data_IF_013018286334
#
_entry.id   IF_013018286334
#
_cell.length_a   1.000
_cell.length_b   1.000
_cell.length_c   1.000
_cell.angle_alpha   90.00
_cell.angle_beta   90.00
_cell.angle_gamma   90.00
#
_symmetry.space_group_name_H-M   'P 1'
#
loop_
_entity.id
_entity.type
_entity.pdbx_description
1 polymer ?
#
# COMPACT_ATOMS: atom_id res chain seq x y z
N UNK A 1 -35.84 8.56 0.36
CA UNK A 1 -35.41 8.44 -0.80
C UNK A 1 -36.36 9.36 -1.89
N UNK A 2 -37.73 9.28 -2.16
CA UNK A 2 -38.51 10.20 -2.43
C UNK A 2 -38.49 11.62 -3.15
N UNK A 3 -37.93 12.58 -2.00
CA UNK A 3 -37.44 13.60 -1.89
C UNK A 3 -36.34 14.23 -2.73
N UNK A 4 -34.95 13.17 -2.60
CA UNK A 4 -34.13 13.05 -3.27
C UNK A 4 -34.39 13.03 -4.95
N UNK A 5 -34.89 12.01 -4.83
CA UNK A 5 -35.19 12.22 -6.23
C UNK A 5 -35.99 13.05 -7.07
N UNK A 6 -36.74 13.60 -6.38
CA UNK A 6 -37.91 14.93 -6.83
C UNK A 6 -36.62 16.09 -6.98
N UNK A 7 -35.82 16.38 -6.01
CA UNK A 7 -34.95 17.30 -6.15
C UNK A 7 -33.71 17.19 -7.24
N UNK A 8 -33.43 16.24 -7.44
CA UNK A 8 -32.13 15.87 -8.49
C UNK A 8 -33.06 16.30 -10.09
N UNK A 9 -34.49 15.48 -10.04
CA UNK A 9 -35.06 15.66 -11.49
C UNK A 9 -35.52 17.57 -11.75
N UNK A 10 -35.63 18.06 -10.51
CA UNK A 10 -36.15 19.93 -10.44
C UNK A 10 -34.55 20.19 -11.26
N UNK A 11 -33.29 20.05 -10.79
CA UNK A 11 -31.73 20.85 -10.78
C UNK A 11 -31.99 20.28 -12.47
N UNK A 12 -32.22 19.21 -13.04
CA UNK A 12 -31.73 18.76 -14.16
C UNK A 12 -32.67 19.80 -15.30
N UNK A 13 -33.84 19.72 -14.89
CA UNK A 13 -35.16 20.67 -15.53
C UNK A 13 -34.41 22.39 -15.31
N UNK A 14 -33.80 22.43 -14.10
CA UNK A 14 -33.04 23.90 -14.12
C UNK A 14 -32.27 24.04 -15.21
N UNK A 15 -30.89 22.92 -15.26
CA UNK A 15 -29.54 23.40 -16.00
C UNK A 15 -30.53 22.97 -17.80
N UNK A 16 -31.20 21.92 -17.96
CA UNK A 16 -31.50 22.16 -19.47
C UNK A 16 -32.34 24.02 -19.33
N UNK A 17 -33.15 24.57 -18.52
CA UNK A 17 -33.46 26.02 -18.98
C UNK A 17 -32.34 26.76 -18.74
N UNK A 18 -31.11 26.27 -18.44
CA UNK A 18 -29.98 27.29 -18.26
C UNK A 18 -29.49 27.36 -19.43
N UNK A 19 -29.15 26.19 -19.86
CA UNK A 19 -28.51 25.59 -21.46
C UNK A 19 -29.38 26.43 -22.62
N UNK A 20 -30.30 26.19 -22.63
CA UNK A 20 -31.52 26.51 -23.38
C UNK A 20 -31.25 28.50 -23.62
N UNK A 21 -31.22 29.13 -21.97
CA UNK A 21 -30.86 30.60 -22.06
C UNK A 21 -29.77 31.16 -22.90
N UNK A 22 -28.54 30.51 -22.03
CA UNK A 22 -27.10 30.53 -22.52
C UNK A 22 -27.80 30.90 -24.39
N UNK A 23 -27.81 29.83 -25.07
CA UNK A 23 -28.00 29.76 -26.62
C UNK A 23 -28.95 30.85 -27.10
N UNK A 24 -29.79 30.79 -26.69
CA UNK A 24 -30.97 32.17 -27.40
C UNK A 24 -29.72 33.53 -27.70
N UNK A 25 -28.76 33.93 -27.10
CA UNK A 25 -27.98 35.46 -27.34
C UNK A 25 -26.72 35.00 -27.66
N UNK A 26 -26.14 35.75 -28.98
CA UNK A 26 -24.57 35.47 -29.52
C UNK A 26 -23.55 35.56 -28.47
N UNK A 27 -23.88 36.73 -27.90
CA UNK A 27 -23.35 37.42 -26.61
C UNK A 27 -23.10 36.15 -25.16
N UNK A 28 -24.13 35.77 -24.99
CA UNK A 28 -23.90 35.10 -23.53
C UNK A 28 -23.23 33.84 -24.41
N UNK A 29 -23.57 33.48 -25.03
CA UNK A 29 -22.64 32.18 -25.69
C UNK A 29 -21.21 33.09 -25.67
N UNK A 30 -20.86 33.15 -25.90
CA UNK A 30 -19.72 33.90 -26.19
C UNK A 30 -18.88 34.37 -24.40
N UNK A 31 -19.66 34.64 -23.58
CA UNK A 31 -19.51 34.82 -22.11
C UNK A 31 -19.53 33.84 -21.26
N UNK A 32 -20.05 32.56 -21.70
CA UNK A 32 -20.50 31.08 -21.49
C UNK A 32 -18.96 30.20 -22.02
N UNK A 33 -18.51 30.64 -22.95
CA UNK A 33 -17.32 29.95 -23.76
C UNK A 33 -16.36 30.09 -22.93
N UNK A 34 -15.84 31.47 -22.81
CA UNK A 34 -14.90 32.63 -22.22
C UNK A 34 -14.59 31.55 -20.68
N UNK A 35 -16.01 31.90 -19.59
CA UNK A 35 -15.96 31.46 -18.51
C UNK A 35 -15.78 30.35 -18.04
N UNK A 36 -16.40 28.96 -19.14
CA UNK A 36 -16.18 27.92 -18.96
C UNK A 36 -14.42 27.56 -19.76
N UNK A 37 -13.94 28.02 -20.43
CA UNK A 37 -12.60 27.71 -20.72
C UNK A 37 -11.64 28.20 -19.68
N UNK A 38 -12.04 29.37 -18.70
CA UNK A 38 -11.03 29.63 -17.94
C UNK A 38 -11.20 28.64 -16.45
N UNK A 39 -12.46 28.47 -16.56
CA UNK A 39 -12.47 27.21 -15.14
C UNK A 39 -11.82 26.08 -15.41
N UNK A 40 -12.51 25.40 -16.95
CA UNK A 40 -11.22 24.01 -17.45
C UNK A 40 -10.28 24.12 -17.57
N UNK A 41 -9.54 25.65 -17.48
CA UNK A 41 -8.24 25.81 -17.79
C UNK A 41 -7.22 26.10 -16.28
N UNK A 42 -7.96 26.68 -15.33
CA UNK A 42 -8.02 26.74 -13.63
C UNK A 42 -7.96 25.38 -13.46
N UNK A 43 -9.06 24.50 -13.99
CA UNK A 43 -9.16 22.77 -13.24
C UNK A 43 -7.79 22.21 -13.73
N UNK A 44 -7.54 22.49 -15.08
CA UNK A 44 -5.96 21.48 -15.68
C UNK A 44 -4.72 22.21 -15.11
N UNK A 45 -4.66 23.45 -14.72
CA UNK A 45 -3.57 23.83 -13.82
C UNK A 45 -3.48 23.20 -12.45
N UNK A 46 -4.38 23.29 -11.89
CA UNK A 46 -4.84 22.47 -10.29
C UNK A 46 -4.49 21.28 -10.66
N UNK A 47 -4.71 20.46 -11.18
CA UNK A 47 -4.62 18.61 -11.65
C UNK A 47 -3.31 18.78 -12.02
N UNK A 48 -2.56 19.06 -12.93
CA UNK A 48 -1.06 19.61 -13.29
C UNK A 48 -0.10 19.98 -11.80
N UNK A 49 -0.72 21.02 -11.37
CA UNK A 49 0.83 21.62 -10.77
C UNK A 49 0.22 21.76 -9.42
N UNK A 50 -1.04 21.52 -8.53
CA UNK A 50 -1.39 21.34 -7.23
C UNK A 50 -1.90 20.11 -6.67
N UNK A 51 -2.05 18.80 -7.41
CA UNK A 51 -2.27 17.59 -7.80
C UNK A 51 -1.24 17.07 -6.98
N UNK A 52 -0.62 16.73 -6.06
CA UNK A 52 0.86 15.90 -5.54
C UNK A 52 0.61 14.64 -5.89
N UNK A 53 1.21 14.20 -7.33
CA UNK A 53 1.39 12.77 -7.87
C UNK A 53 3.21 12.45 -7.20
N UNK A 54 3.69 12.78 -6.07
CA UNK A 54 4.21 11.95 -5.72
C UNK A 54 4.44 10.62 -5.00
N UNK A 55 4.80 9.75 -4.79
CA UNK A 55 4.96 8.12 -4.21
C UNK A 55 5.09 8.90 -2.86
N UNK A 56 4.22 8.56 -2.07
CA UNK A 56 3.99 8.42 -0.66
C UNK A 56 3.98 6.94 -0.07
N UNK A 57 5.16 7.08 1.23
CA UNK A 57 4.94 5.81 1.92
C UNK A 57 4.63 6.18 2.87
N UNK A 58 3.38 5.59 3.17
CA UNK A 58 2.43 5.61 4.37
C UNK A 58 2.93 4.32 5.33
N UNK A 59 3.62 4.61 6.67
CA UNK A 59 3.47 3.40 7.32
C UNK A 59 2.13 3.83 8.60
N UNK A 60 1.50 2.50 9.05
CA UNK A 60 0.79 2.44 9.83
C UNK A 60 1.13 2.65 11.36
N UNK A 61 -0.19 3.41 11.77
CA UNK A 61 -0.09 3.58 13.24
C UNK A 61 -0.31 2.45 13.96
N UNK A 62 -0.92 1.65 13.78
CA UNK A 62 -1.12 0.29 14.56
C UNK A 62 -0.10 -0.80 14.18
N UNK A 63 0.26 -0.93 13.04
CA UNK A 63 1.11 -2.11 12.51
C UNK A 63 2.42 -1.09 12.04
N UNK A 64 3.93 -1.34 12.65
CA UNK A 64 5.26 -0.96 12.50
C UNK A 64 5.70 -1.16 11.25
N UNK A 65 5.66 -2.59 11.06
CA UNK A 65 5.84 -3.56 9.94
C UNK A 65 5.14 -3.10 8.51
N UNK A 66 3.82 -2.61 8.71
CA UNK A 66 3.16 -2.27 7.39
C UNK A 66 3.10 -1.04 7.00
N UNK A 67 3.40 -0.69 5.55
CA UNK A 67 3.69 0.52 4.82
C UNK A 67 2.27 0.42 3.24
N UNK A 68 1.72 1.46 3.81
CA UNK A 68 0.67 1.66 2.11
C UNK A 68 1.75 2.20 1.28
N UNK A 69 1.78 2.38 -0.08
CA UNK A 69 2.37 2.97 -1.05
C UNK A 69 1.26 3.87 -1.65
N UNK A 70 1.35 5.51 -1.99
CA UNK A 70 0.06 5.73 -2.34
C UNK A 70 0.74 6.83 -3.82
N UNK A 71 -0.12 6.70 -4.99
CA UNK A 71 1.12 6.79 -5.92
C UNK A 71 1.89 6.48 -6.95
N UNK A 72 1.49 5.00 -6.39
CA UNK A 72 2.81 3.95 -7.43
C UNK A 72 3.28 4.39 -8.60
N UNK A 73 4.72 4.56 -8.79
CA UNK A 73 5.64 5.02 -9.96
C UNK A 73 5.17 3.74 -10.90
N UNK A 74 4.72 3.48 -11.87
CA UNK A 74 4.51 2.75 -12.65
C UNK A 74 6.00 1.60 -13.24
N UNK A 75 6.80 2.31 -13.46
CA UNK A 75 7.89 1.77 -13.32
C UNK A 75 8.67 0.87 -12.51
N UNK A 76 8.69 -0.32 -12.35
CA UNK A 76 8.68 -1.49 -11.25
C UNK A 76 10.24 -1.33 -10.79
N UNK A 77 11.24 -1.80 -11.71
CA UNK A 77 12.46 -1.42 -11.32
C UNK A 77 13.05 -0.24 -10.43
N UNK A 78 12.41 0.77 -10.53
CA UNK A 78 12.54 2.15 -9.43
C UNK A 78 11.71 1.75 -8.07
N UNK A 79 9.99 1.40 -8.72
CA UNK A 79 9.61 0.86 -7.24
C UNK A 79 10.19 -0.17 -6.32
N UNK A 80 11.11 -1.43 -7.05
CA UNK A 80 11.96 -2.16 -6.39
C UNK A 80 12.88 -1.86 -5.27
N UNK A 81 13.60 -0.87 -6.13
CA UNK A 81 14.99 -0.32 -5.64
C UNK A 81 14.53 0.61 -4.42
N UNK A 82 13.07 1.17 -4.48
CA UNK A 82 12.90 2.21 -3.13
C UNK A 82 12.61 1.33 -2.37
N UNK A 83 12.12 0.04 -2.25
CA UNK A 83 11.18 -0.96 -1.12
C UNK A 83 12.59 -1.17 -0.64
N UNK A 84 13.57 -1.70 -1.45
CA UNK A 84 14.81 -2.35 -0.94
C UNK A 84 15.65 -1.45 0.06
N UNK A 85 15.70 -0.14 -0.62
CA UNK A 85 16.49 0.98 0.50
C UNK A 85 15.59 1.10 1.77
N UNK A 86 14.23 1.15 2.17
CA UNK A 86 13.23 0.80 2.77
C UNK A 86 13.47 -0.12 4.12
N UNK A 87 13.73 -1.24 3.44
CA UNK A 87 13.89 -2.66 3.82
C UNK A 87 15.65 -2.57 4.59
N UNK A 88 16.32 -2.30 4.05
CA UNK A 88 17.76 -2.15 4.27
C UNK A 88 17.97 -0.91 5.70
N UNK A 89 17.66 0.13 5.43
CA UNK A 89 17.31 1.04 6.53
C UNK A 89 16.31 0.61 7.56
N UNK A 90 15.58 -0.04 7.63
CA UNK A 90 14.57 -0.03 8.61
C UNK A 90 15.18 -1.27 9.28
N UNK A 91 15.60 -2.69 8.83
CA UNK A 91 16.60 -3.76 9.09
C UNK A 91 17.73 -2.97 9.76
N UNK A 92 18.40 -2.53 9.63
CA UNK A 92 19.66 -1.97 10.11
C UNK A 92 19.23 -1.28 11.41
N UNK A 93 18.44 -0.63 11.22
CA UNK A 93 18.21 0.27 12.36
C UNK A 93 17.52 -0.38 13.93
N UNK A 94 16.50 -1.36 13.39
CA UNK A 94 15.77 -1.56 13.90
C UNK A 94 15.56 -3.45 14.72
N UNK A 95 16.85 -4.28 13.90
CA UNK A 95 17.11 -5.64 13.61
C UNK A 95 18.16 -6.13 13.93
N UNK A 96 19.50 -5.22 13.17
CA UNK A 96 20.73 -5.94 13.36
C UNK A 96 21.22 -5.20 14.65
N UNK A 97 21.88 -5.97 15.13
CA UNK A 97 22.27 -5.68 16.71
C UNK A 97 21.31 -5.63 17.67
N UNK A 98 20.32 -6.05 17.47
CA UNK A 98 19.11 -6.49 18.18
C UNK A 98 17.71 -7.76 17.77
N UNK A 99 18.58 -8.27 17.37
CA UNK A 99 17.61 -10.08 17.20
C UNK A 99 17.77 -10.92 18.05
N UNK A 100 17.90 -10.20 19.56
CA UNK A 100 17.20 -11.12 20.72
C UNK A 100 15.68 -10.45 20.79
N UNK A 101 15.28 -9.14 20.42
CA UNK A 101 14.03 -8.57 20.66
C UNK A 101 13.05 -9.43 19.67
N UNK A 102 13.35 -10.03 18.72
CA UNK A 102 12.49 -10.47 17.62
C UNK A 102 12.31 -12.49 17.89
N UNK A 103 13.26 -12.48 18.68
CA UNK A 103 12.95 -14.24 18.76
C UNK A 103 11.58 -14.56 19.70
N UNK A 104 10.83 -15.17 18.98
CA UNK A 104 9.77 -15.58 19.12
C UNK A 104 9.44 -16.76 20.10
N UNK A 105 9.31 -17.41 21.16
CA UNK A 105 9.17 -18.89 21.68
C UNK A 105 8.22 -19.34 21.26
N UNK A 106 8.64 -20.02 20.10
CA UNK A 106 7.56 -21.20 19.43
C UNK A 106 7.39 -22.32 20.74
N UNK A 107 6.09 -22.90 20.53
CA UNK A 107 5.36 -23.85 21.16
C UNK A 107 5.90 -24.91 20.55
N UNK A 108 6.55 -26.35 21.62
CA UNK A 108 6.72 -27.55 21.35
C UNK A 108 6.06 -28.56 20.24
N UNK A 109 6.72 -28.98 19.06
CA UNK A 109 6.35 -30.27 18.64
C UNK A 109 6.87 -31.39 18.64
N UNK A 110 6.61 -32.01 18.41
CA UNK A 110 7.04 -33.88 18.73
C UNK A 110 8.57 -34.18 17.63
N UNK A 111 8.03 -33.34 16.38
CA UNK A 111 8.81 -33.74 15.75
C UNK A 111 10.27 -32.28 15.56
N UNK A 112 10.25 -31.43 16.33
CA UNK A 112 11.16 -30.62 15.60
C UNK A 112 11.22 -30.09 17.57
N UNK A 113 12.44 -29.98 18.02
CA UNK A 113 12.42 -29.52 19.47
C UNK A 113 12.49 -28.58 19.28
N UNK A 114 12.01 -27.27 19.91
CA UNK A 114 11.58 -25.31 20.34
C UNK A 114 12.46 -25.38 19.66
N UNK A 115 12.25 -24.82 18.17
CA UNK A 115 12.84 -23.66 17.44
C UNK A 115 12.02 -22.46 18.32
N UNK A 116 13.08 -21.11 18.22
CA UNK A 116 12.61 -20.14 18.64
C UNK A 116 12.47 -19.51 17.12
N UNK A 117 11.35 -18.51 16.80
CA UNK A 117 11.21 -17.91 15.16
C UNK A 117 12.04 -16.40 15.30
N UNK A 118 12.23 -15.98 14.26
CA UNK A 118 12.28 -14.79 14.28
C UNK A 118 11.33 -13.94 13.98
N UNK A 119 10.32 -13.15 14.65
CA UNK A 119 9.41 -12.48 14.47
C UNK A 119 9.75 -11.06 14.07
N UNK A 120 10.33 -11.13 12.45
CA UNK A 120 10.83 -9.60 11.70
C UNK A 120 10.34 -9.90 10.70
N UNK A 121 9.31 -9.25 10.29
CA UNK A 121 8.86 -8.91 8.76
C UNK A 121 8.73 -7.20 8.29
N UNK A 122 8.36 -6.90 7.13
CA UNK A 122 8.11 -5.60 6.71
C UNK A 122 6.87 -5.68 5.54
N UNK A 123 6.07 -5.47 5.60
CA UNK A 123 4.78 -5.66 4.34
C UNK A 123 4.50 -4.13 3.89
N UNK A 124 4.73 -4.78 2.42
CA UNK A 124 3.80 -3.14 1.87
C UNK A 124 2.64 -3.84 0.85
N UNK A 125 1.71 -2.72 0.62
CA UNK A 125 0.88 -2.60 0.11
C UNK A 125 0.31 -1.85 -0.76
N UNK A 126 -0.86 -1.90 -1.80
CA UNK A 126 -0.75 -0.48 -2.44
C UNK A 126 -1.82 0.23 -1.57
N UNK A 127 -1.95 1.23 -1.62
CA UNK A 127 -2.82 2.48 -0.77
C UNK A 127 -4.00 2.25 -1.43
N UNK A 128 -5.21 1.51 -1.04
CA UNK A 128 -6.09 2.01 -1.64
C UNK A 128 -7.88 1.79 -0.51
N UNK A 129 -8.77 2.60 -0.77
CA UNK A 129 -9.48 2.82 -0.15
C UNK A 129 -11.01 2.73 -0.76
N UNK A 130 -11.35 1.70 0.18
CA UNK A 130 -12.06 0.89 -0.16
C UNK A 130 -13.55 1.97 -0.16
N UNK A 131 -15.38 1.73 -0.70
CA UNK A 131 -16.19 2.05 -0.81
C UNK A 131 -17.29 1.83 0.29
N UNK A 132 -16.53 2.58 1.43
CA UNK A 132 -18.04 2.74 2.67
C UNK A 132 -17.77 1.70 3.53
N UNK A 133 -17.49 2.09 4.84
CA UNK A 133 -17.75 1.84 5.80
C UNK A 133 -18.93 0.75 5.88
N UNK A 134 -19.03 -0.46 5.53
CA UNK A 134 -20.55 -1.14 5.66
C UNK A 134 -19.73 -2.68 6.53
N UNK A 135 -21.06 -3.13 6.73
CA UNK A 135 -21.33 -4.81 7.01
C UNK A 135 -20.97 -5.95 5.68
N UNK A 136 -21.03 -4.85 4.22
CA UNK A 136 -20.86 -5.63 3.00
C UNK A 136 -19.75 -4.61 2.01
N UNK A 137 -19.14 -3.92 2.45
CA UNK A 137 -17.65 -3.12 1.24
C UNK A 137 -16.78 -3.87 2.10
N UNK A 138 -15.38 -4.13 1.04
CA UNK A 138 -14.35 -3.91 1.28
C UNK A 138 -13.84 -2.52 2.01
N UNK A 139 -13.21 -2.41 3.28
CA UNK A 139 -12.64 -1.13 3.27
C UNK A 139 -11.43 -0.86 2.77
N UNK A 140 -11.00 -1.42 2.09
CA UNK A 140 -9.48 -1.24 1.80
C UNK A 140 -8.67 -1.56 2.48
N UNK A 141 -7.13 -1.21 2.29
CA UNK A 141 -6.05 -1.57 2.58
C UNK A 141 -5.42 -0.30 3.71
N UNK A 142 -5.86 0.99 2.97
CA UNK A 142 -6.04 2.19 4.46
C UNK A 142 -6.73 2.32 5.67
N UNK A 143 -7.71 1.29 5.56
CA UNK A 143 -8.18 0.51 6.71
C UNK A 143 -7.01 0.68 8.04
N UNK A 144 -6.26 -0.13 7.70
CA UNK A 144 -5.19 -0.58 8.43
C UNK A 144 -3.85 0.27 8.64
N UNK A 145 -3.95 1.90 8.15
CA UNK A 145 -2.89 2.80 8.81
C UNK A 145 -3.78 3.06 10.31
N UNK A 146 -4.72 2.72 10.95
CA UNK A 146 -5.30 3.51 12.04
C UNK A 146 -6.37 2.31 13.09
N UNK A 147 -6.41 1.30 12.40
CA UNK A 147 -7.34 0.22 12.78
C UNK A 147 -6.39 -1.37 12.79
N UNK A 148 -6.91 -2.01 13.72
CA UNK A 148 -6.56 -3.32 13.78
C UNK A 148 -7.55 -4.41 12.89
N UNK A 149 -6.48 -5.38 12.56
CA UNK A 149 -8.13 -6.03 12.06
C UNK A 149 -8.92 -6.80 12.43
N UNK A 150 -10.14 -6.73 11.72
CA UNK A 150 -11.29 -7.26 12.57
C UNK A 150 -11.78 -9.10 11.87
N UNK A 151 -10.76 -9.91 12.61
CA UNK A 151 -11.13 -11.58 12.49
C UNK A 151 -12.52 -11.59 12.80
N UNK A 152 -13.46 -10.52 12.92
CA UNK A 152 -14.76 -10.64 13.68
C UNK A 152 -16.14 -11.60 12.78
N UNK A 153 -16.89 -12.80 12.21
CA UNK A 153 -17.98 -12.80 12.06
C UNK A 153 -17.91 -12.73 10.03
N UNK A 154 -19.30 -13.12 9.83
CA UNK A 154 -19.57 -12.73 8.16
C UNK A 154 -19.11 -10.94 7.91
N UNK A 155 -18.19 -10.27 8.54
CA UNK A 155 -17.65 -9.25 8.23
C UNK A 155 -16.36 -8.96 8.38
N UNK A 156 -15.47 -10.06 8.60
CA UNK A 156 -14.38 -10.06 8.93
C UNK A 156 -13.35 -8.72 8.05
N UNK A 157 -12.54 -8.01 8.63
CA UNK A 157 -11.76 -7.00 7.89
C UNK A 157 -10.46 -7.43 7.98
N UNK A 158 -9.44 -8.26 7.40
CA UNK A 158 -8.18 -8.56 8.06
C UNK A 158 -7.40 -8.06 6.39
N UNK A 159 -6.33 -7.74 6.73
CA UNK A 159 -5.30 -7.72 5.29
C UNK A 159 -4.88 -8.74 4.67
N UNK A 160 -5.02 -10.30 4.80
CA UNK A 160 -4.78 -10.84 3.96
C UNK A 160 -6.36 -10.94 3.28
N UNK A 161 -7.01 -10.24 2.84
CA UNK A 161 -7.98 -10.38 2.21
C UNK A 161 -7.41 -9.26 0.52
N UNK A 162 -6.51 -8.38 1.02
CA UNK A 162 -6.11 -7.89 0.17
C UNK A 162 -4.66 -8.05 -0.71
N UNK A 163 -4.50 -9.33 -0.38
CA UNK A 163 -3.28 -9.90 -1.42
C UNK A 163 -3.33 -9.46 -2.66
N UNK A 164 -4.24 -9.13 -3.45
CA UNK A 164 -4.21 -8.71 -4.63
C UNK A 164 -3.29 -7.19 -4.84
N UNK A 165 -3.43 -6.54 -3.82
CA UNK A 165 -2.40 -4.84 -3.30
C UNK A 165 -1.21 -5.20 -2.64
N UNK A 166 -0.92 -6.52 -2.24
CA UNK A 166 0.15 -6.61 -2.19
C UNK A 166 1.59 -6.76 -2.88
N UNK A 167 2.30 -5.75 -2.73
CA UNK A 167 3.30 -5.10 -3.52
C UNK A 167 4.63 -6.38 -2.71
N UNK A 168 5.16 -6.42 -2.15
CA UNK A 168 6.33 -6.88 -1.51
C UNK A 168 5.87 -7.09 0.14
N UNK A 169 6.88 -8.16 0.59
CA UNK A 169 7.07 -8.59 1.77
C UNK A 169 8.67 -9.17 2.01
N UNK A 170 9.35 -8.48 3.17
CA UNK A 170 10.46 -8.86 4.11
C UNK A 170 10.40 -9.30 5.27
N UNK A 171 11.01 -10.59 4.76
CA UNK A 171 10.86 -11.24 6.57
C UNK A 171 12.80 -12.12 7.09
N UNK A 172 12.53 -12.24 8.00
CA UNK A 172 13.89 -13.50 8.58
C UNK A 172 13.21 -14.59 9.22
N UNK A 173 14.38 -15.11 8.43
CA UNK A 173 14.25 -16.84 8.79
C UNK A 173 15.95 -17.02 9.26
N UNK A 174 15.58 -18.33 10.90
CA UNK A 174 16.58 -18.74 10.58
C UNK A 174 16.97 -19.58 9.76
N UNK A 175 18.04 -19.94 9.24
CA UNK A 175 18.96 -21.08 8.46
C UNK A 175 17.96 -22.66 8.67
N UNK A 176 17.97 -23.43 8.07
CA UNK A 176 17.38 -24.89 7.91
C UNK A 176 18.03 -25.71 8.87
N UNK A 177 19.47 -25.47 9.00
CA UNK A 177 19.70 -26.53 10.14
C UNK A 177 20.47 -25.37 11.50
N UNK A 178 20.56 -24.23 11.42
CA UNK A 178 21.10 -23.09 12.11
C UNK A 178 20.12 -22.70 13.07
N UNK A 179 20.28 -21.87 14.50
CA UNK A 179 19.46 -21.11 15.51
C UNK A 179 20.32 -19.86 15.55
N UNK A 180 21.19 -19.72 14.96
CA UNK A 180 22.03 -18.59 15.33
C UNK A 180 22.28 -17.74 14.09
N UNK A 181 22.35 -18.46 13.04
CA UNK A 181 22.49 -17.71 11.35
C UNK A 181 21.25 -17.66 10.73
N UNK A 182 21.12 -16.37 9.93
CA UNK A 182 19.52 -15.99 9.40
C UNK A 182 19.83 -15.89 8.08
N UNK A 183 18.81 -15.82 7.44
CA UNK A 183 18.75 -15.34 5.78
C UNK A 183 17.39 -14.35 5.69
N UNK A 184 17.33 -13.52 5.17
CA UNK A 184 16.51 -12.50 4.94
C UNK A 184 16.00 -12.01 3.58
N UNK A 185 14.99 -12.28 3.15
CA UNK A 185 14.50 -12.13 1.99
C UNK A 185 13.09 -11.31 2.15
N UNK A 186 13.26 -10.67 0.43
CA UNK A 186 12.57 -9.53 -0.08
C UNK A 186 11.41 -10.11 -1.27
N UNK A 187 10.17 -10.31 -1.10
CA UNK A 187 9.64 -11.24 -2.10
C UNK A 187 8.82 -9.98 -2.76
N UNK A 188 8.93 -9.56 -4.60
CA UNK A 188 8.13 -9.06 -4.61
C UNK A 188 6.72 -9.37 -5.17
N UNK A 189 5.34 -8.78 -5.10
CA UNK A 189 4.22 -9.12 -5.46
C UNK A 189 3.73 -8.75 -6.49
N UNK A 190 2.76 -8.86 -7.61
CA UNK A 190 2.25 -8.33 -8.36
C UNK A 190 1.27 -9.00 -8.91
N UNK A 191 -0.51 -8.83 -8.34
CA UNK A 191 -2.12 -9.28 -8.22
C UNK A 191 -1.76 -11.02 -7.64
N UNK A 192 -0.73 -10.93 -6.24
CA UNK A 192 -1.04 -11.81 -5.59
C UNK A 192 0.35 -13.22 -6.11
N UNK A 193 0.76 -13.02 -7.24
CA UNK A 193 1.78 -13.20 -7.75
C UNK A 193 2.99 -12.89 -7.72
N UNK A 194 3.95 -13.92 -6.97
CA UNK A 194 5.60 -13.83 -6.75
C UNK A 194 6.19 -13.42 -8.28
N UNK A 195 6.63 -12.13 -8.79
CA UNK A 195 7.30 -11.58 -9.86
C UNK A 195 8.78 -11.61 -9.20
N UNK A 196 9.80 -11.51 -8.57
CA UNK A 196 10.52 -11.36 -7.74
C UNK A 196 11.03 -11.66 -6.33
N UNK A 197 12.59 -12.16 -6.24
CA UNK A 197 12.80 -12.89 -4.68
C UNK A 197 14.07 -12.13 -5.03
N UNK A 198 15.08 -11.28 -3.91
CA UNK A 198 16.26 -10.72 -3.48
C UNK A 198 16.33 -11.59 -2.27
N UNK A 199 17.77 -11.72 -1.80
CA UNK A 199 18.13 -12.46 -0.27
C UNK A 199 18.82 -10.54 -0.49
N UNK A 200 18.29 -9.88 0.94
CA UNK A 200 19.04 -8.56 1.35
C UNK A 200 19.91 -9.67 2.45
N UNK A 201 20.18 -10.33 3.34
CA UNK A 201 21.08 -10.54 4.15
C UNK A 201 21.49 -12.21 4.13
N UNK A 202 22.81 -13.07 3.85
CA UNK A 202 22.50 -14.07 4.42
C UNK A 202 23.59 -14.61 4.78
N UNK A 203 23.24 -14.86 5.93
CA UNK A 203 24.54 -15.48 7.06
C UNK A 203 24.54 -17.17 7.36
N UNK A 204 23.82 -17.79 6.56
CA UNK A 204 23.73 -19.41 6.18
C UNK A 204 25.11 -19.89 6.13
N UNK A 205 25.82 -19.34 4.98
CA UNK A 205 27.19 -19.89 5.44
C UNK A 205 28.42 -18.58 5.10
N UNK A 206 29.20 -18.92 6.32
CA UNK A 206 29.93 -17.82 7.02
C UNK A 206 31.15 -18.45 5.75
N UNK A 207 31.55 -19.50 5.24
CA UNK A 207 32.93 -20.06 4.66
C UNK A 207 32.98 -19.84 3.02
N UNK A 208 32.66 -18.59 2.43
CA UNK A 208 32.82 -17.78 1.18
C UNK A 208 32.73 -16.91 0.62
N UNK A 209 32.92 -16.07 1.75
CA UNK A 209 32.90 -14.42 1.80
C UNK A 209 34.03 -14.01 1.88
N UNK A 210 35.64 -14.80 2.00
CA UNK A 210 36.38 -14.04 2.69
C UNK A 210 37.67 -14.73 1.52
N UNK A 211 37.33 -15.08 0.50
CA UNK A 211 38.41 -15.66 -0.31
C UNK A 211 38.58 -14.81 -1.99
N UNK A 212 38.16 -13.93 -2.15
CA UNK A 212 38.33 -13.50 -3.30
C UNK A 212 38.65 -11.97 -3.32
N UNK A 213 39.20 -11.41 -2.29
CA UNK A 213 40.60 -9.99 -2.58
C UNK A 213 41.57 -10.45 -1.21
N UNK A 214 42.59 -11.11 -2.26
CA UNK A 214 44.02 -11.10 -1.74
C UNK A 214 45.01 -11.20 -3.08
#
# INVERSE_FOLDING_TARGET
MEILLVLIVLFFVFLIFIIVWIFKRPLRRKIALIIGGSVAFLLLIYNIFLVDHSMKFIQSKVYPSLFLIENEINDRDSLNKLIKQIVIKKMNSQFIGKEGKYKSKYQFTPNSPSRTDLDYYLDFYTYFVGWGTNPFGEAGTAHFIENEADPGGFSSEELDHYRKYKIAEFYISFCEKDTVNYIGILRYYRNDEITKTDTIINKCNPTKSDEEYE
#
